data_IF_679835835864
#
_entry.id   IF_679835835864
#
_cell.length_a   1.000
_cell.length_b   1.000
_cell.length_c   1.000
_cell.angle_alpha   90.00
_cell.angle_beta   90.00
_cell.angle_gamma   90.00
#
_symmetry.space_group_name_H-M   'P 1'
#
loop_
_entity.id
_entity.type
_entity.pdbx_description
1 polymer ?
#
# COMPACT_ATOMS: atom_id res chain seq x y z
N UNK A 1 -6.82 7.07 26.52
CA UNK A 1 -6.38 5.86 26.90
C UNK A 1 -5.67 6.36 28.56
N UNK A 2 -4.82 6.72 28.88
CA UNK A 2 -4.16 7.35 29.79
C UNK A 2 -4.89 8.32 31.04
N UNK A 3 -5.87 8.76 30.10
CA UNK A 3 -7.06 9.64 30.75
C UNK A 3 -7.89 8.99 31.55
N UNK A 4 -8.11 7.23 31.64
CA UNK A 4 -8.80 6.24 32.22
C UNK A 4 -8.00 5.90 33.31
N UNK A 5 -6.70 5.88 32.75
CA UNK A 5 -5.25 5.08 34.12
C UNK A 5 -5.63 5.95 35.03
N UNK A 6 -5.42 7.33 34.65
CA UNK A 6 -5.01 8.54 36.19
C UNK A 6 -6.54 8.03 36.72
N UNK A 7 -7.61 8.18 36.13
CA UNK A 7 -8.95 8.25 37.01
C UNK A 7 -9.07 7.32 37.83
N UNK A 8 -8.58 6.07 37.46
CA UNK A 8 -8.54 4.81 38.01
C UNK A 8 -7.58 5.08 39.19
N UNK A 9 -6.73 5.36 39.40
CA UNK A 9 -5.75 5.18 40.20
C UNK A 9 -6.21 6.14 41.67
N UNK A 10 -7.09 6.77 41.79
CA UNK A 10 -7.57 7.52 43.38
C UNK A 10 -7.21 8.18 43.81
N UNK A 11 -6.40 8.70 43.24
CA UNK A 11 -5.76 9.71 43.65
C UNK A 11 -3.92 9.65 44.28
N UNK A 12 -3.70 8.40 43.78
CA UNK A 12 -2.40 8.18 44.11
C UNK A 12 -1.20 8.29 42.67
N UNK A 13 -0.29 9.39 43.72
CA UNK A 13 0.87 10.08 42.14
C UNK A 13 1.66 8.54 41.69
N UNK A 14 0.89 8.05 40.57
CA UNK A 14 1.47 7.12 39.71
C UNK A 14 2.15 7.49 38.49
N UNK A 15 3.31 7.09 37.92
CA UNK A 15 3.70 8.18 36.93
C UNK A 15 3.39 6.99 35.97
N UNK A 16 2.83 7.98 34.94
CA UNK A 16 2.17 6.84 33.72
C UNK A 16 3.44 7.65 32.78
N UNK A 17 4.08 6.38 32.15
CA UNK A 17 5.03 6.21 30.81
C UNK A 17 4.38 5.91 29.86
N UNK A 18 4.37 6.65 28.79
CA UNK A 18 4.45 5.94 27.60
C UNK A 18 5.48 5.21 26.45
N UNK A 19 5.64 4.53 26.15
CA UNK A 19 6.23 3.19 24.78
C UNK A 19 6.24 3.19 24.57
N UNK A 20 6.07 3.97 23.12
CA UNK A 20 6.16 3.82 21.37
C UNK A 20 7.29 3.61 20.79
N UNK A 21 6.93 3.17 19.59
CA UNK A 21 8.14 3.00 18.60
C UNK A 21 7.89 4.40 17.72
N UNK A 22 6.48 5.20 17.70
CA UNK A 22 6.02 6.15 16.84
C UNK A 22 6.61 7.55 17.55
N UNK A 23 6.89 7.30 18.53
CA UNK A 23 6.76 8.97 19.15
C UNK A 23 8.03 10.09 18.93
N UNK A 24 9.12 9.60 18.16
CA UNK A 24 9.52 10.27 16.82
C UNK A 24 9.34 10.63 15.85
N UNK A 25 7.66 9.90 15.32
CA UNK A 25 7.08 10.43 14.47
C UNK A 25 6.06 11.44 14.86
N UNK A 26 5.24 11.39 16.12
CA UNK A 26 4.11 11.59 16.19
C UNK A 26 4.78 12.97 17.69
N UNK A 27 5.71 13.82 17.49
CA UNK A 27 6.05 14.65 18.63
C UNK A 27 5.11 16.02 18.32
N UNK A 28 4.50 15.99 17.65
CA UNK A 28 3.43 17.13 17.66
C UNK A 28 2.16 16.62 18.44
N UNK A 29 1.36 15.18 18.84
CA UNK A 29 0.71 14.83 18.55
C UNK A 29 0.55 14.34 20.20
N UNK A 30 2.05 14.40 20.81
CA UNK A 30 2.34 13.84 22.19
C UNK A 30 1.59 14.72 23.47
N UNK A 31 1.31 15.47 23.14
CA UNK A 31 0.04 16.59 24.06
C UNK A 31 -1.30 16.02 24.24
N UNK A 32 -1.98 15.04 23.29
CA UNK A 32 -3.18 14.69 23.68
C UNK A 32 -2.80 13.18 24.06
N UNK A 33 -1.68 12.71 24.38
CA UNK A 33 -1.31 11.17 24.91
C UNK A 33 -1.86 11.56 26.59
N UNK A 34 -1.17 12.34 26.79
CA UNK A 34 -1.43 12.63 28.66
C UNK A 34 -0.65 11.78 29.69
N UNK A 35 0.57 11.49 29.06
CA UNK A 35 1.80 10.87 30.07
C UNK A 35 2.49 11.58 30.80
N UNK A 36 3.05 11.02 31.71
CA UNK A 36 3.86 11.70 32.75
C UNK A 36 5.24 11.50 31.73
N UNK A 37 5.85 10.62 31.19
CA UNK A 37 7.15 10.52 30.59
C UNK A 37 6.69 9.80 29.53
N UNK A 38 7.81 10.04 28.00
CA UNK A 38 7.79 9.30 26.99
C UNK A 38 8.97 8.24 26.73
N UNK A 39 8.96 7.76 26.36
CA UNK A 39 10.21 6.66 25.87
C UNK A 39 10.02 6.07 24.95
N UNK A 40 11.27 6.62 23.48
CA UNK A 40 11.22 6.00 22.30
C UNK A 40 11.48 4.48 22.20
N UNK A 41 10.75 3.74 21.61
CA UNK A 41 11.23 2.55 21.47
C UNK A 41 12.33 1.78 20.34
N UNK A 42 13.72 1.56 21.09
CA UNK A 42 14.34 1.33 19.98
C UNK A 42 15.25 0.18 20.23
N UNK A 43 16.35 -0.22 19.60
CA UNK A 43 17.05 -1.51 19.69
C UNK A 43 16.80 -1.79 21.35
N UNK A 44 16.52 -3.42 21.77
CA UNK A 44 16.30 -3.67 22.98
C UNK A 44 17.41 -3.89 23.72
N UNK A 45 18.81 -3.74 23.16
CA UNK A 45 19.78 -3.98 24.29
C UNK A 45 20.11 -2.26 24.62
N UNK A 46 19.67 -1.35 23.91
CA UNK A 46 20.03 -0.03 24.27
C UNK A 46 18.42 0.35 25.39
N UNK A 47 17.36 -0.13 24.89
CA UNK A 47 16.16 0.18 25.40
C UNK A 47 16.01 -0.49 27.32
N UNK A 48 17.07 -1.55 27.11
CA UNK A 48 16.75 -2.77 28.61
C UNK A 48 17.67 -1.37 29.32
N UNK A 49 18.96 -1.06 28.82
CA UNK A 49 19.61 -0.37 29.68
C UNK A 49 18.78 0.91 29.82
N UNK A 50 18.24 1.72 29.18
CA UNK A 50 17.27 2.88 29.15
C UNK A 50 16.47 2.90 30.24
N UNK A 51 15.69 1.77 30.18
CA UNK A 51 14.57 1.51 31.20
C UNK A 51 14.55 0.95 32.54
N UNK A 52 15.75 0.41 32.96
CA UNK A 52 16.70 -0.18 34.17
C UNK A 52 17.07 1.55 34.89
N UNK A 53 17.73 2.04 34.01
CA UNK A 53 17.97 3.76 34.89
C UNK A 53 17.11 4.47 34.91
N UNK A 54 15.94 4.52 33.85
CA UNK A 54 15.23 4.59 34.63
C UNK A 54 14.30 4.55 35.57
N UNK A 55 13.93 3.21 35.87
CA UNK A 55 13.26 2.28 36.87
C UNK A 55 14.25 3.22 38.09
N UNK A 56 15.15 2.50 38.23
CA UNK A 56 16.63 3.55 39.04
C UNK A 56 16.23 4.79 39.55
N UNK A 57 16.03 5.46 38.96
CA UNK A 57 15.73 6.78 38.75
C UNK A 57 14.57 7.68 39.85
N UNK A 58 13.20 6.81 39.05
CA UNK A 58 12.54 7.06 39.83
C UNK A 58 11.78 6.33 41.25
N UNK A 59 12.69 5.10 41.84
CA UNK A 59 12.82 4.43 42.90
C UNK A 59 13.67 5.64 44.09
N UNK A 60 14.83 6.26 43.57
CA UNK A 60 15.31 7.01 44.66
C UNK A 60 14.73 8.36 44.73
N UNK A 61 13.54 8.83 44.73
CA UNK A 61 12.59 9.56 45.18
C UNK A 61 11.10 10.05 44.43
N UNK A 62 10.45 10.97 45.29
CA UNK A 62 9.16 10.97 44.81
C UNK A 62 9.29 12.04 44.15
N UNK A 63 9.56 11.99 42.63
CA UNK A 63 9.98 13.35 41.98
C UNK A 63 8.28 13.52 41.49
N UNK A 64 7.63 14.71 41.53
CA UNK A 64 6.37 14.97 41.00
C UNK A 64 7.13 14.81 39.56
N UNK A 65 5.89 14.63 38.59
CA UNK A 65 5.89 14.46 37.33
C UNK A 65 6.98 16.28 36.84
N UNK A 66 8.01 15.98 35.89
CA UNK A 66 8.15 16.97 35.77
C UNK A 66 7.63 18.42 35.23
N UNK A 67 7.87 19.23 34.90
CA UNK A 67 6.88 20.39 34.88
C UNK A 67 7.23 21.07 33.26
N UNK A 68 8.27 20.23 32.90
CA UNK A 68 8.61 20.06 31.00
C UNK A 68 8.20 18.61 30.53
N UNK A 69 8.00 18.39 29.63
CA UNK A 69 7.94 17.06 29.62
C UNK A 69 9.22 16.19 28.96
N UNK A 70 10.00 15.11 30.02
CA UNK A 70 11.17 14.51 29.37
C UNK A 70 10.99 13.66 28.53
N UNK A 71 11.30 13.85 27.02
CA UNK A 71 11.18 12.88 26.21
C UNK A 71 12.85 12.39 26.58
N UNK A 72 12.54 10.56 26.47
CA UNK A 72 13.79 9.67 26.56
C UNK A 72 14.31 9.54 25.24
N UNK A 73 15.28 10.30 24.53
CA UNK A 73 15.39 9.48 23.31
C UNK A 73 16.45 8.59 23.24
N UNK A 74 16.36 7.24 22.91
CA UNK A 74 17.20 5.99 22.64
C UNK A 74 17.69 6.47 21.24
N UNK A 75 19.26 6.46 21.33
CA UNK A 75 20.29 6.98 20.56
C UNK A 75 19.93 5.81 19.25
N UNK A 76 19.78 6.61 18.18
CA UNK A 76 19.42 5.95 16.78
C UNK A 76 18.41 4.90 16.97
N UNK A 77 17.02 5.30 16.94
CA UNK A 77 15.90 4.61 16.52
C UNK A 77 16.07 5.51 15.15
N UNK A 78 15.91 4.21 14.30
CA UNK A 78 15.14 4.56 13.39
C UNK A 78 13.73 4.85 12.53
N UNK A 79 13.64 5.68 12.16
CA UNK A 79 11.83 6.67 11.99
C UNK A 79 11.42 5.20 11.18
N UNK A 80 10.35 4.91 10.99
CA UNK A 80 9.56 3.96 10.07
C UNK A 80 9.39 4.40 8.81
N UNK A 81 10.34 5.52 8.71
CA UNK A 81 9.84 6.33 7.09
C UNK A 81 10.39 5.77 5.93
N UNK A 82 11.08 4.81 5.95
CA UNK A 82 11.01 3.67 4.87
C UNK A 82 10.15 2.80 4.54
N UNK A 83 9.50 2.14 5.56
CA UNK A 83 8.38 1.33 5.40
C UNK A 83 6.92 2.26 5.40
N UNK A 84 6.92 3.23 5.81
CA UNK A 84 5.87 4.48 5.15
C UNK A 84 6.00 5.20 3.74
N UNK A 85 7.12 5.37 3.57
CA UNK A 85 7.25 5.80 2.01
C UNK A 85 6.95 4.72 1.24
N UNK A 86 7.16 3.75 1.28
CA UNK A 86 6.56 2.56 0.58
C UNK A 86 5.36 1.91 0.37
N UNK A 87 4.84 2.08 1.85
CA UNK A 87 3.46 2.51 1.63
C UNK A 87 2.39 3.66 0.76
N UNK A 88 3.27 4.61 1.19
CA UNK A 88 2.69 5.96 0.60
C UNK A 88 3.05 5.17 -0.89
N UNK A 89 4.45 5.23 -1.70
CA UNK A 89 4.29 4.99 -2.79
C UNK A 89 3.67 3.89 -3.67
N UNK A 90 3.07 2.68 -2.86
CA UNK A 90 2.29 1.76 -3.32
C UNK A 90 0.11 2.31 -3.18
N UNK A 91 0.35 3.13 -2.40
CA UNK A 91 -1.06 3.53 -2.48
C UNK A 91 -1.31 4.89 -3.85
N UNK A 92 -0.27 5.64 -4.10
CA UNK A 92 0.44 6.60 -4.74
C UNK A 92 -0.17 5.82 -6.38
N UNK A 93 0.54 5.02 -6.81
CA UNK A 93 0.56 3.71 -7.83
C UNK A 93 -0.47 3.69 -8.13
N UNK A 94 -1.32 2.59 -7.10
CA UNK A 94 -2.98 1.79 -7.48
C UNK A 94 -3.47 3.35 -7.24
N UNK A 95 -3.59 4.42 -7.00
CA UNK A 95 -4.72 5.34 -7.31
C UNK A 95 -4.18 5.93 -8.65
N UNK A 96 -3.26 6.07 -9.16
CA UNK A 96 -2.80 6.70 -10.25
C UNK A 96 -3.51 5.69 -11.27
N UNK A 97 -3.07 4.24 -11.27
CA UNK A 97 -3.99 3.13 -12.42
C UNK A 97 -5.36 3.18 -12.32
N UNK A 98 -5.97 2.97 -10.92
CA UNK A 98 -7.41 3.33 -10.71
C UNK A 98 -8.15 4.54 -11.39
N UNK A 99 -7.78 5.48 -11.48
CA UNK A 99 -8.52 7.04 -12.07
C UNK A 99 -7.51 7.08 -13.40
N UNK A 100 -6.84 6.08 -14.20
CA UNK A 100 -6.65 6.35 -15.28
C UNK A 100 -8.05 6.53 -16.30
N UNK A 101 -7.61 6.98 -17.25
CA UNK A 101 -9.32 7.82 -18.23
C UNK A 101 -8.90 6.21 -19.37
N UNK A 102 -7.83 5.68 -19.68
CA UNK A 102 -7.46 4.23 -20.23
C UNK A 102 -7.80 2.83 -19.38
N UNK A 103 -8.57 2.07 -19.72
CA UNK A 103 -8.84 1.02 -19.33
C UNK A 103 -7.75 -0.03 -19.19
N UNK A 104 -7.17 -0.58 -18.35
CA UNK A 104 -5.88 -1.31 -17.88
C UNK A 104 -6.01 -2.51 -17.26
N UNK A 105 -6.41 -3.34 -17.83
CA UNK A 105 -6.32 -5.11 -17.71
C UNK A 105 -5.00 -5.80 -17.64
N UNK A 106 -4.59 -6.52 -16.06
CA UNK A 106 -3.49 -6.98 -16.36
C UNK A 106 -4.21 -8.82 -16.09
N UNK A 107 -2.93 -9.09 -17.20
CA UNK A 107 -3.30 -10.70 -17.62
C UNK A 107 -1.91 -11.65 -16.64
N UNK A 108 -1.81 -12.83 -16.40
CA UNK A 108 -0.79 -13.28 -16.15
C UNK A 108 -0.53 -14.12 -16.80
N UNK A 109 0.42 -15.13 -16.95
CA UNK A 109 0.80 -15.91 -17.77
C UNK A 109 0.01 -17.51 -18.35
N UNK A 110 -1.04 -17.76 -17.97
CA UNK A 110 -2.33 -18.44 -18.22
C UNK A 110 -3.26 -17.87 -18.57
N UNK A 111 -3.22 -16.93 -19.13
CA UNK A 111 -4.18 -15.44 -19.93
C UNK A 111 -5.50 -15.36 -18.95
N UNK A 112 -5.23 -15.30 -17.89
CA UNK A 112 -5.79 -14.95 -16.89
C UNK A 112 -6.20 -13.09 -16.11
N UNK A 113 -7.07 -12.65 -16.10
CA UNK A 113 -7.24 -11.74 -15.66
C UNK A 113 -6.78 -11.21 -13.82
N UNK A 114 -5.76 -10.72 -13.71
CA UNK A 114 -5.46 -10.67 -12.40
C UNK A 114 -5.76 -9.04 -11.81
N UNK A 115 -6.42 -8.03 -12.60
CA UNK A 115 -6.17 -6.77 -12.44
C UNK A 115 -7.10 -6.12 -13.71
N UNK A 116 -7.90 -5.42 -13.25
CA UNK A 116 -8.90 -4.56 -14.28
C UNK A 116 -9.02 -3.21 -13.70
N UNK A 117 -8.68 -2.38 -14.04
CA UNK A 117 -9.14 -0.78 -13.39
C UNK A 117 -10.71 -0.31 -13.77
N UNK A 118 -11.22 0.89 -12.94
CA UNK A 118 -12.41 0.63 -13.66
C UNK A 118 -12.79 1.31 -14.92
N UNK A 119 -12.45 2.28 -15.13
CA UNK A 119 -12.01 2.83 -16.64
C UNK A 119 -11.86 1.43 -17.96
N UNK A 120 -11.43 0.00 -17.18
CA UNK A 120 -11.51 -1.04 -18.35
C UNK A 120 -12.78 -1.50 -17.72
N UNK A 121 -13.44 -1.83 -16.64
CA UNK A 121 -14.70 -2.54 -16.33
C UNK A 121 -15.88 -1.86 -16.94
N UNK A 122 -15.28 -0.13 -17.23
CA UNK A 122 -16.61 0.46 -17.95
C UNK A 122 -16.55 0.26 -19.07
N UNK A 123 -15.40 -0.19 -19.76
CA UNK A 123 -15.85 0.31 -21.55
C UNK A 123 -16.01 -0.94 -21.55
N UNK A 124 -15.48 -2.34 -21.31
CA UNK A 124 -16.20 -3.93 -21.44
C UNK A 124 -17.78 -4.10 -20.70
N UNK A 125 -18.50 -3.11 -20.01
CA UNK A 125 -19.71 -3.07 -19.42
C UNK A 125 -19.46 -4.64 -18.25
N UNK A 126 -18.70 -4.56 -17.64
CA UNK A 126 -18.35 -5.85 -16.59
C UNK A 126 -17.80 -5.70 -15.39
N UNK A 127 -18.57 -5.75 -14.34
CA UNK A 127 -18.14 -6.19 -12.77
C UNK A 127 -16.57 -6.85 -12.40
N UNK A 128 -16.27 -6.48 -11.60
CA UNK A 128 -14.58 -6.45 -11.09
C UNK A 128 -15.05 -8.60 -11.03
N UNK A 129 -15.99 -8.65 -10.35
CA UNK A 129 -16.42 -10.62 -9.91
C UNK A 129 -16.64 -10.83 -11.29
N UNK A 130 -16.89 -10.65 -12.36
CA UNK A 130 -16.80 -11.03 -13.38
C UNK A 130 -16.04 -11.61 -14.46
N UNK A 131 -14.88 -10.82 -14.06
CA UNK A 131 -13.76 -10.31 -14.77
C UNK A 131 -12.57 -10.99 -14.25
N UNK A 132 -12.26 -10.64 -13.09
CA UNK A 132 -11.36 -11.21 -12.08
C UNK A 132 -11.14 -13.04 -12.57
N UNK A 133 -9.78 -13.85 -12.92
CA UNK A 133 -9.75 -14.97 -12.70
C UNK A 133 -10.45 -15.72 -13.62
N UNK A 134 -11.18 -15.00 -14.67
CA UNK A 134 -11.54 -15.60 -16.00
C UNK A 134 -10.31 -15.63 -16.60
N UNK A 135 -10.56 -16.09 -18.28
CA UNK A 135 -9.81 -16.16 -19.20
C UNK A 135 -9.98 -14.40 -20.32
N UNK A 136 -8.84 -14.19 -20.37
CA UNK A 136 -8.68 -12.59 -21.43
C UNK A 136 -9.66 -12.75 -22.21
N UNK A 137 -9.92 -14.29 -22.87
CA UNK A 137 -11.04 -14.60 -24.17
C UNK A 137 -12.30 -14.05 -23.75
N UNK A 138 -12.59 -14.06 -22.72
CA UNK A 138 -14.08 -14.09 -22.42
C UNK A 138 -14.31 -12.27 -22.44
N UNK A 139 -13.14 -11.61 -22.32
CA UNK A 139 -13.59 -10.35 -21.61
C UNK A 139 -14.12 -9.51 -23.48
N UNK A 140 -13.81 -10.24 -23.97
CA UNK A 140 -13.95 -9.76 -26.38
C UNK A 140 -15.44 -11.02 -26.91
N UNK A 141 -15.65 -10.18 -27.34
CA UNK A 141 -16.39 -10.84 -28.73
C UNK A 141 -16.16 -11.87 -29.46
N UNK A 142 -16.43 -12.66 -29.47
CA UNK A 142 -15.86 -14.10 -30.35
C UNK A 142 -14.80 -13.48 -31.51
N UNK A 143 -15.39 -12.69 -32.46
CA UNK A 143 -15.07 -12.00 -33.57
C UNK A 143 -13.78 -11.66 -33.25
N UNK A 144 -13.38 -11.12 -32.15
CA UNK A 144 -11.91 -10.39 -31.61
C UNK A 144 -10.99 -11.40 -31.11
N UNK A 145 -11.40 -12.68 -30.76
CA UNK A 145 -11.14 -13.37 -30.39
C UNK A 145 -9.43 -14.06 -31.06
N UNK A 146 -9.78 -13.98 -32.05
CA UNK A 146 -8.64 -15.11 -33.28
C UNK A 146 -7.31 -13.20 -33.09
N UNK A 147 -7.87 -11.76 -33.34
CA UNK A 147 -6.75 -11.07 -33.18
C UNK A 147 -6.31 -11.34 -31.63
N UNK A 148 -6.84 -11.42 -30.83
CA UNK A 148 -6.49 -11.61 -29.26
C UNK A 148 -5.50 -12.65 -29.40
N UNK A 149 -5.36 -13.50 -29.76
CA UNK A 149 -4.93 -14.90 -29.70
C UNK A 149 -3.56 -14.34 -30.37
N UNK A 150 -3.53 -13.52 -31.41
CA UNK A 150 -2.81 -13.35 -32.26
C UNK A 150 -1.53 -12.42 -31.46
N UNK A 151 -2.25 -11.47 -30.69
CA UNK A 151 -1.19 -10.60 -30.36
C UNK A 151 -0.37 -10.75 -29.06
N UNK A 152 -1.61 -11.99 -28.38
CA UNK A 152 -0.36 -12.49 -26.92
C UNK A 152 0.23 -13.64 -27.62
N UNK A 153 -0.18 -14.30 -28.81
CA UNK A 153 1.36 -14.95 -29.71
C UNK A 153 2.44 -14.02 -29.99
N UNK A 154 2.53 -12.62 -30.62
CA UNK A 154 3.28 -11.97 -31.21
C UNK A 154 4.17 -11.54 -29.65
N UNK A 155 3.71 -10.87 -28.68
CA UNK A 155 3.94 -10.37 -27.85
C UNK A 155 4.81 -11.28 -26.71
N UNK A 156 4.22 -12.62 -26.76
CA UNK A 156 4.71 -13.72 -25.67
C UNK A 156 6.15 -14.31 -25.71
N UNK A 157 6.66 -14.03 -26.98
CA UNK A 157 8.03 -14.29 -27.49
C UNK A 157 9.17 -13.70 -27.07
N UNK A 158 10.02 -14.16 -26.77
CA UNK A 158 11.24 -13.37 -25.70
C UNK A 158 11.69 -12.33 -27.18
N UNK A 159 11.62 -12.60 -28.41
CA UNK A 159 12.12 -11.53 -29.34
C UNK A 159 10.73 -11.20 -29.93
N UNK A 160 9.88 -11.22 -29.47
CA UNK A 160 8.69 -10.50 -29.80
C UNK A 160 8.37 -9.19 -30.21
N UNK A 161 7.10 -8.85 -30.74
CA UNK A 161 6.78 -7.48 -30.79
C UNK A 161 6.82 -6.47 -29.22
N UNK A 162 7.58 -5.24 -29.00
CA UNK A 162 6.83 -4.70 -27.92
C UNK A 162 5.63 -4.32 -27.58
N UNK A 163 4.73 -4.02 -28.46
CA UNK A 163 3.07 -4.42 -28.12
C UNK A 163 2.56 -4.87 -29.62
N UNK A 164 1.00 -5.03 -29.47
CA UNK A 164 0.52 -5.24 -30.70
C UNK A 164 -0.84 -4.61 -30.20
N UNK A 165 -1.34 -3.79 -31.26
CA UNK A 165 -2.33 -2.93 -31.18
C UNK A 165 -3.23 -3.98 -32.44
N UNK A 166 -4.67 -3.85 -31.55
CA UNK A 166 -6.11 -3.74 -32.99
C UNK A 166 -7.21 -3.23 -32.43
N UNK A 167 -8.21 -3.00 -33.23
CA UNK A 167 -9.60 -2.48 -32.58
C UNK A 167 -10.28 -3.22 -32.68
N UNK A 168 -11.42 -3.42 -31.95
CA UNK A 168 -12.19 -4.14 -31.63
C UNK A 168 -13.70 -3.24 -31.44
N UNK A 169 -15.07 -3.98 -31.27
CA UNK A 169 -16.25 -3.33 -31.15
C UNK A 169 -16.57 -4.49 -29.88
N UNK A 170 -16.58 -3.56 -28.34
CA UNK A 170 -17.14 -4.09 -27.44
C UNK A 170 -18.46 -3.33 -27.54
N UNK A 171 -19.68 -4.02 -27.87
CA UNK A 171 -21.10 -3.41 -26.94
C UNK A 171 -21.41 -1.74 -26.43
N UNK A 172 -21.53 -0.86 -27.50
CA UNK A 172 -21.38 -0.57 -29.01
C UNK A 172 -20.00 -0.03 -29.47
N UNK A 173 -19.22 0.31 -28.13
CA UNK A 173 -18.08 0.94 -28.26
C UNK A 173 -17.10 0.46 -29.32
N UNK A 174 -16.66 1.06 -30.09
CA UNK A 174 -14.91 1.08 -30.56
C UNK A 174 -13.72 0.90 -29.56
N UNK A 175 -13.08 0.12 -29.52
CA UNK A 175 -12.15 -0.12 -28.14
C UNK A 175 -11.06 -0.45 -29.58
N UNK A 176 -10.08 0.84 -28.91
CA UNK A 176 -8.58 -0.04 -29.32
C UNK A 176 -7.47 -0.60 -28.44
N UNK A 177 -7.42 -1.77 -28.78
CA UNK A 177 -6.90 -3.30 -27.38
C UNK A 177 -4.98 -2.38 -28.05
N UNK A 178 -4.32 -2.40 -26.80
CA UNK A 178 -2.76 -2.74 -26.91
C UNK A 178 -2.27 -3.45 -25.94
N UNK A 179 -2.18 -4.41 -26.51
CA UNK A 179 -1.60 -5.53 -25.72
C UNK A 179 0.06 -5.12 -25.54
N UNK A 180 0.91 -5.08 -24.11
CA UNK A 180 1.69 -5.17 -23.95
C UNK A 180 2.72 -6.41 -23.14
N UNK A 181 3.81 -7.13 -23.58
CA UNK A 181 4.29 -7.95 -22.48
C UNK A 181 4.60 -7.35 -21.03
N UNK A 182 4.48 -7.45 -19.99
CA UNK A 182 4.87 -7.16 -19.15
C UNK A 182 5.54 -8.33 -18.10
N UNK A 183 6.96 -7.91 -18.15
CA UNK A 183 7.78 -8.51 -17.09
C UNK A 183 7.95 -7.70 -15.92
N UNK A 184 7.85 -8.70 -14.50
CA UNK A 184 8.16 -8.27 -13.36
C UNK A 184 9.41 -8.94 -12.79
N UNK A 185 10.33 -8.42 -12.06
CA UNK A 185 11.19 -9.26 -11.65
C UNK A 185 11.21 -10.00 -10.18
N UNK A 186 11.19 -11.41 -10.60
CA UNK A 186 10.98 -12.41 -9.19
C UNK A 186 9.46 -13.04 -9.77
N UNK A 187 8.62 -12.54 -10.84
CA UNK A 187 7.36 -13.13 -11.14
C UNK A 187 7.62 -13.81 -12.42
N UNK A 188 6.22 -14.46 -12.63
CA UNK A 188 6.15 -15.06 -14.08
C UNK A 188 5.53 -14.28 -15.25
N UNK A 189 5.69 -14.36 -16.28
CA UNK A 189 5.62 -13.35 -17.57
C UNK A 189 4.16 -13.00 -17.36
N UNK A 190 3.82 -12.04 -18.03
CA UNK A 190 2.16 -11.47 -18.14
C UNK A 190 2.10 -10.39 -19.31
N UNK A 191 0.81 -9.83 -19.05
CA UNK A 191 0.51 -9.32 -20.31
C UNK A 191 -0.15 -7.69 -19.65
N UNK A 192 0.20 -6.50 -20.19
CA UNK A 192 -0.37 -5.63 -20.00
C UNK A 192 -1.62 -5.31 -21.04
N UNK A 193 -2.71 -5.06 -20.93
CA UNK A 193 -3.60 -4.47 -21.89
C UNK A 193 -4.46 -3.63 -21.77
N UNK A 194 -4.18 -2.40 -22.31
CA UNK A 194 -4.59 -1.02 -22.57
C UNK A 194 -5.92 -1.12 -23.34
N UNK A 195 -7.23 -0.43 -23.00
CA UNK A 195 -8.07 -0.69 -23.48
C UNK A 195 -8.33 1.24 -24.06
N UNK A 196 -8.31 1.71 -25.00
CA UNK A 196 -8.54 2.88 -25.56
C UNK A 196 -9.45 3.09 -26.65
N UNK A 197 -10.62 3.46 -25.59
CA UNK A 197 -12.03 3.93 -26.65
C UNK A 197 -12.19 5.61 -26.56
N UNK A 198 -12.76 5.92 -27.65
CA UNK A 198 -13.72 7.18 -27.58
C UNK A 198 -14.20 7.54 -26.67
N UNK A 199 -13.71 8.46 -25.79
CA UNK A 199 -14.58 8.86 -24.78
C UNK A 199 -16.03 9.99 -25.50
N UNK A 200 -16.96 9.68 -25.81
CA UNK A 200 -18.32 10.34 -26.06
C UNK A 200 -19.10 10.80 -24.93
#
# INVERSE_FOLDING_TARGET
FFHVARRRSNGRCCPLVALSGTLIEQMEALDEIGADYYIAKGPFEKLSIQLNDFMTGLERGPALPPAEKKILQTGSVFPRRDALELLVSLEYQQAVVEHLGVGVVIVDKDTRIIHANPAALAALGKTLLETLNTPILDLFPPDSSVELVNALKATGREAGAPHYAFSTICDPQELRVVITPLHLPGKDPGWLVALEGALT
#
